data_IF_625999812769
#
_entry.id   IF_625999812769
#
_cell.length_a   1.000
_cell.length_b   1.000
_cell.length_c   1.000
_cell.angle_alpha   90.00
_cell.angle_beta   90.00
_cell.angle_gamma   90.00
#
_symmetry.space_group_name_H-M   'P 1'
#
loop_
_entity.id
_entity.type
_entity.pdbx_description
1 polymer ?
#
# COMPACT_ATOMS: atom_id res chain seq x y z
N UNK A 1 -15.06 -5.49 10.33
CA UNK A 1 -13.53 -4.79 9.89
C UNK A 1 -12.21 -5.39 9.86
N UNK A 2 -12.51 -6.71 10.30
CA UNK A 2 -11.20 -7.07 10.10
C UNK A 2 -10.68 -8.00 8.70
N UNK A 3 -11.08 -8.04 8.09
CA UNK A 3 -10.73 -8.22 6.62
C UNK A 3 -10.23 -6.99 5.80
N UNK A 4 -9.89 -6.40 5.91
CA UNK A 4 -9.11 -5.36 5.55
C UNK A 4 -8.05 -4.59 5.96
N UNK A 5 -7.74 -5.19 6.98
CA UNK A 5 -6.68 -4.93 8.06
C UNK A 5 -5.24 -5.35 6.92
N UNK A 6 -4.28 -4.47 7.21
CA UNK A 6 -2.59 -4.85 6.76
C UNK A 6 -2.48 -6.19 7.59
N UNK A 7 -1.78 -7.36 7.14
CA UNK A 7 -1.35 -8.46 8.13
C UNK A 7 0.06 -8.69 7.19
N UNK A 8 0.86 -8.06 6.47
CA UNK A 8 2.12 -8.55 5.47
C UNK A 8 2.14 -9.38 4.90
N UNK A 9 0.79 -9.74 4.10
CA UNK A 9 0.83 -10.81 2.87
C UNK A 9 -0.34 -10.17 1.72
N UNK A 10 -0.71 -9.03 1.76
CA UNK A 10 -1.88 -8.09 1.51
C UNK A 10 -1.38 -6.44 1.35
N UNK A 11 -0.21 -6.07 0.97
CA UNK A 11 0.42 -4.88 0.83
C UNK A 11 -0.06 -4.04 -0.06
N UNK A 12 -0.09 -4.21 -1.66
CA UNK A 12 -0.72 -3.61 -2.05
C UNK A 12 -2.57 -3.37 -2.30
N UNK A 13 -3.30 -4.52 -2.01
CA UNK A 13 -4.80 -4.24 -1.85
C UNK A 13 -4.84 -3.13 -0.80
N UNK A 14 -3.41 -3.25 0.21
CA UNK A 14 -4.25 -2.50 1.85
C UNK A 14 -3.95 -1.40 1.36
N UNK A 15 -2.81 -1.06 0.40
CA UNK A 15 -2.21 0.22 0.15
C UNK A 15 -3.20 0.85 -1.09
N UNK A 16 -4.03 0.30 -1.38
CA UNK A 16 -4.92 1.16 -2.51
C UNK A 16 -6.07 1.36 -2.03
N UNK A 17 -6.82 0.40 -1.01
CA UNK A 17 -7.97 0.57 0.04
C UNK A 17 -7.26 2.03 0.99
N UNK A 18 -6.41 2.13 1.42
CA UNK A 18 -5.41 2.72 2.30
C UNK A 18 -5.84 4.38 1.24
N UNK A 19 -5.58 4.50 0.43
CA UNK A 19 -5.27 5.55 -0.74
C UNK A 19 -7.03 5.91 -1.29
N UNK A 20 -7.53 5.27 -0.84
CA UNK A 20 -9.23 5.32 -1.19
C UNK A 20 -9.63 6.44 -0.05
N UNK A 21 -9.22 5.66 1.01
CA UNK A 21 -9.84 6.48 2.45
C UNK A 21 -9.35 7.66 2.07
N UNK A 22 -7.78 7.53 1.75
CA UNK A 22 -7.20 9.49 1.98
C UNK A 22 -7.62 10.79 1.47
N UNK A 23 -8.05 9.84 -0.04
CA UNK A 23 -8.60 10.41 -1.38
C UNK A 23 -9.90 11.40 -0.76
N UNK A 24 -10.36 10.41 0.13
CA UNK A 24 -11.87 10.74 0.83
C UNK A 24 -11.31 12.28 1.79
N UNK A 25 -10.01 12.19 2.18
CA UNK A 25 -10.00 12.96 3.19
C UNK A 25 -9.05 14.01 2.89
N UNK A 26 -8.57 14.29 1.29
CA UNK A 26 -8.00 15.23 0.48
C UNK A 26 -6.52 14.99 1.55
N UNK A 27 -5.88 13.69 1.92
CA UNK A 27 -4.91 13.50 2.58
C UNK A 27 -3.67 12.57 1.71
N UNK A 28 -4.53 12.68 0.39
CA UNK A 28 -3.40 11.23 -0.21
C UNK A 28 -1.87 11.59 -0.05
N UNK A 29 -1.68 13.20 -0.26
CA UNK A 29 -0.92 13.55 -0.47
C UNK A 29 0.49 12.73 0.42
N UNK A 30 0.40 12.97 1.77
CA UNK A 30 0.61 12.55 2.51
C UNK A 30 2.03 11.39 2.76
N UNK A 31 1.36 10.48 1.87
CA UNK A 31 2.11 9.04 1.92
C UNK A 31 3.18 9.63 0.43
N UNK A 32 2.94 10.64 -0.05
CA UNK A 32 4.21 10.66 -1.52
C UNK A 32 5.34 11.81 -1.33
N UNK A 33 4.65 12.56 -0.68
CA UNK A 33 5.42 13.83 0.08
C UNK A 33 6.19 13.72 1.07
N UNK A 34 7.51 15.02 1.33
CA UNK A 34 8.57 14.54 2.41
C UNK A 34 7.44 15.36 3.15
N UNK A 35 7.39 15.36 4.50
CA UNK A 35 7.24 16.02 5.86
C UNK A 35 7.56 17.60 5.89
N UNK A 36 7.44 18.62 5.23
CA UNK A 36 8.31 19.97 6.08
C UNK A 36 8.57 19.67 7.14
N UNK A 37 10.28 19.71 7.52
CA UNK A 37 10.75 20.23 8.83
C UNK A 37 10.75 21.36 9.44
N UNK A 38 11.03 22.40 8.47
CA UNK A 38 11.64 23.55 8.64
C UNK A 38 10.75 25.23 8.32
N UNK A 39 10.44 25.59 8.80
CA UNK A 39 9.37 26.95 8.77
C UNK A 39 10.37 27.96 8.03
N UNK A 40 10.60 28.75 7.46
CA UNK A 40 11.69 29.67 7.35
C UNK A 40 11.25 31.19 7.88
N UNK A 41 12.52 31.86 8.73
CA UNK A 41 12.37 32.99 9.76
C UNK A 41 11.11 34.03 8.64
N UNK A 42 10.34 34.51 9.00
CA UNK A 42 9.62 35.51 8.07
C UNK A 42 9.08 35.44 7.52
N UNK A 43 8.50 33.65 7.12
CA UNK A 43 6.84 33.16 6.31
C UNK A 43 5.82 33.35 6.63
N UNK A 44 5.34 33.81 5.45
CA UNK A 44 3.57 34.35 5.59
C UNK A 44 2.90 33.48 6.33
N UNK A 45 2.38 34.68 7.21
CA UNK A 45 0.81 33.50 7.85
C UNK A 45 0.16 32.61 6.85
N UNK A 46 0.27 32.40 5.66
CA UNK A 46 -0.54 31.10 5.01
C UNK A 46 0.24 30.21 4.82
N UNK A 47 1.63 30.72 4.95
CA UNK A 47 2.99 29.93 4.53
C UNK A 47 3.12 28.64 6.07
N UNK A 48 2.53 29.56 7.05
CA UNK A 48 2.31 28.69 8.32
C UNK A 48 1.10 27.80 9.00
N UNK A 49 0.44 28.56 8.02
CA UNK A 49 -0.83 27.45 7.94
C UNK A 49 -1.17 26.73 7.56
N UNK A 50 -0.37 26.61 5.84
CA UNK A 50 0.58 25.37 5.46
C UNK A 50 0.61 24.20 5.75
N UNK A 51 2.22 24.71 6.45
CA UNK A 51 2.93 23.80 7.52
C UNK A 51 2.51 23.09 8.43
N UNK A 52 1.24 24.02 9.23
CA UNK A 52 0.45 23.33 10.44
C UNK A 52 -0.28 22.01 10.38
N UNK A 53 -1.07 22.57 8.89
CA UNK A 53 -2.14 21.52 8.17
C UNK A 53 -1.28 20.68 7.76
N UNK A 54 -0.13 20.45 7.35
CA UNK A 54 0.63 19.34 7.06
C UNK A 54 0.56 18.14 8.19
N UNK A 55 1.76 19.18 9.25
CA UNK A 55 1.50 18.54 10.57
C UNK A 55 0.32 17.66 11.01
N UNK A 56 -0.52 18.39 11.10
CA UNK A 56 -1.89 18.30 11.42
C UNK A 56 -2.49 16.78 10.66
N UNK A 57 -2.13 16.94 8.97
CA UNK A 57 -2.56 15.50 8.50
C UNK A 57 -1.98 14.70 8.30
N UNK A 58 -0.48 14.99 8.61
CA UNK A 58 0.71 13.71 8.64
C UNK A 58 -0.08 13.04 10.19
N UNK A 59 -0.78 13.71 11.08
CA UNK A 59 -0.50 13.00 12.67
C UNK A 59 -1.67 12.05 12.40
N UNK A 60 -3.53 12.36 11.36
CA UNK A 60 -4.56 12.02 10.99
C UNK A 60 -4.27 10.60 10.18
N UNK A 61 -2.95 10.70 9.29
CA UNK A 61 -2.93 9.39 8.08
C UNK A 61 -1.80 9.03 9.10
N UNK A 62 -1.27 8.91 9.81
CA UNK A 62 -0.64 8.11 10.65
C UNK A 62 -1.68 7.21 11.38
N UNK A 63 -2.32 7.95 12.29
CA UNK A 63 -3.50 7.04 13.37
C UNK A 63 -4.07 6.11 11.94
N UNK A 64 -4.81 6.65 10.99
CA UNK A 64 -5.41 5.97 9.65
C UNK A 64 -4.56 4.42 9.49
N UNK A 65 -3.14 4.83 9.23
CA UNK A 65 -2.32 3.76 8.61
C UNK A 65 -1.89 2.32 10.16
N UNK A 66 -1.89 3.06 11.27
CA UNK A 66 -1.55 2.43 12.26
C UNK A 66 -2.69 1.37 12.65
N UNK A 67 -4.15 2.44 12.60
CA UNK A 67 -5.23 1.64 13.30
C UNK A 67 -5.61 0.63 12.03
N UNK A 68 -5.64 0.67 10.70
CA UNK A 68 -5.47 0.00 9.53
C UNK A 68 -4.62 -1.55 9.84
N UNK A 69 -3.88 -1.63 10.46
CA UNK A 69 -2.99 -2.95 10.69
C UNK A 69 -3.40 -3.63 11.58
N UNK A 70 -2.87 -5.13 11.41
CA UNK A 70 -3.26 -5.91 12.90
C UNK A 70 -1.99 -5.65 13.56
N UNK A 71 -2.33 -5.95 15.21
CA UNK A 71 -1.54 -5.19 16.50
C UNK A 71 0.01 -5.53 16.49
N UNK A 72 -0.02 -6.66 15.81
CA UNK A 72 1.57 -7.14 15.53
C UNK A 72 2.37 -6.39 14.34
N UNK A 73 1.60 -5.61 13.46
CA UNK A 73 2.41 -4.90 12.86
C UNK A 73 2.36 -3.82 12.87
N UNK A 74 1.33 -3.31 13.83
CA UNK A 74 1.36 -1.52 14.50
C UNK A 74 2.36 -1.58 15.13
N UNK A 75 2.63 -2.38 16.06
CA UNK A 75 3.70 -2.46 17.11
C UNK A 75 5.21 -2.34 16.71
N UNK A 76 5.40 -2.44 15.27
CA UNK A 76 6.77 -2.51 14.24
C UNK A 76 6.69 -0.79 14.25
N UNK A 77 5.77 0.08 14.07
CA UNK A 77 5.62 1.20 13.16
C UNK A 77 4.97 2.13 13.90
N UNK A 78 4.76 1.92 15.42
CA UNK A 78 3.71 3.13 16.28
C UNK A 78 4.42 3.90 16.67
N UNK A 79 6.46 3.90 16.61
CA UNK A 79 7.27 4.66 17.31
C UNK A 79 7.75 5.51 16.40
N UNK A 80 7.17 5.46 14.93
CA UNK A 80 7.85 6.31 14.06
C UNK A 80 6.43 7.55 13.92
N UNK A 81 7.39 8.69 13.55
CA UNK A 81 6.30 9.95 13.76
C UNK A 81 5.68 10.28 12.71
N UNK A 82 6.73 10.21 11.59
CA UNK A 82 6.34 10.45 10.14
C UNK A 82 5.69 9.06 9.48
N UNK A 83 4.50 10.01 8.50
CA UNK A 83 4.27 8.81 7.54
C UNK A 83 5.17 8.50 6.36
N UNK A 84 5.94 8.85 5.85
CA UNK A 84 7.35 8.93 4.67
C UNK A 84 8.10 7.97 4.74
N UNK A 85 8.03 7.80 6.68
CA UNK A 85 9.74 7.11 6.95
C UNK A 85 8.62 5.25 6.94
N UNK A 86 7.52 5.47 7.63
CA UNK A 86 6.26 4.03 7.68
C UNK A 86 6.33 3.78 6.11
N UNK A 87 6.01 4.45 5.51
CA UNK A 87 5.78 3.60 4.05
C UNK A 87 6.86 3.15 3.44
N UNK A 88 7.91 3.96 3.43
CA UNK A 88 9.49 3.74 3.15
C UNK A 88 9.78 2.28 3.64
N UNK A 89 9.32 2.39 4.58
CA UNK A 89 9.97 0.83 5.57
C UNK A 89 9.06 -0.20 5.23
N UNK A 90 7.91 0.27 4.82
CA UNK A 90 6.76 -1.47 4.88
C UNK A 90 7.17 -1.35 3.10
N UNK A 91 6.79 -0.84 2.09
CA UNK A 91 7.44 -0.85 1.11
C UNK A 91 8.42 -1.87 1.01
N UNK A 92 9.61 -1.53 1.41
CA UNK A 92 11.08 -2.26 1.39
C UNK A 92 10.53 -3.32 1.75
N UNK A 93 9.63 -3.64 2.90
CA UNK A 93 9.93 -5.42 3.36
C UNK A 93 8.76 -6.09 2.94
N UNK A 94 7.39 -5.66 2.53
CA UNK A 94 6.64 -6.10 1.74
C UNK A 94 5.39 -5.40 0.87
N UNK A 95 6.50 -4.53 -0.18
CA UNK A 95 6.07 -4.85 -1.66
C UNK A 95 6.75 -5.85 -1.94
N UNK A 96 6.04 -6.64 -2.98
CA UNK A 96 6.73 -7.42 -3.46
C UNK A 96 6.49 -6.99 -5.19
N UNK A 97 7.63 -6.94 -5.55
CA UNK A 97 8.02 -6.26 -7.09
C UNK A 97 7.56 -6.35 -7.79
N UNK A 98 6.79 -5.65 -8.77
CA UNK A 98 5.89 -6.86 -10.00
C UNK A 98 6.45 -7.56 -10.53
N UNK A 99 7.93 -7.45 -10.74
CA UNK A 99 8.54 -8.05 -11.40
C UNK A 99 8.56 -9.64 -11.26
N UNK A 100 8.58 -10.18 -9.48
CA UNK A 100 8.06 -11.17 -8.97
C UNK A 100 6.71 -12.07 -9.12
N UNK A 101 6.31 -11.26 -9.02
CA UNK A 101 4.59 -11.34 -9.19
C UNK A 101 4.24 -12.04 -10.70
N UNK A 102 5.08 -11.08 -11.13
CA UNK A 102 4.96 -11.33 -13.09
C UNK A 102 5.47 -12.58 -13.18
N UNK A 103 7.17 -12.86 -12.96
CA UNK A 103 7.49 -14.23 -12.96
C UNK A 103 7.55 -15.39 -12.32
N UNK A 104 6.37 -15.43 -11.32
CA UNK A 104 5.45 -16.20 -10.75
C UNK A 104 4.78 -16.75 -11.35
N UNK A 105 3.42 -15.81 -11.72
CA UNK A 105 2.81 -15.80 -12.78
C UNK A 105 3.10 -16.77 -14.21
N UNK A 106 4.16 -16.46 -15.08
CA UNK A 106 4.52 -16.65 -16.26
C UNK A 106 4.71 -18.35 -15.99
N UNK A 107 5.78 -18.34 -14.76
CA UNK A 107 5.99 -19.82 -14.60
C UNK A 107 5.13 -20.40 -14.55
N UNK A 108 3.92 -20.50 -13.59
CA UNK A 108 2.76 -21.32 -13.72
C UNK A 108 2.25 -21.04 -15.04
N UNK A 109 1.69 -20.26 -15.73
CA UNK A 109 1.24 -20.02 -16.69
C UNK A 109 1.90 -21.30 -17.51
N UNK A 110 3.00 -21.38 -17.60
CA UNK A 110 4.05 -22.43 -18.87
C UNK A 110 3.90 -23.70 -18.03
N UNK A 111 4.06 -24.14 -16.51
CA UNK A 111 3.86 -25.31 -15.62
C UNK A 111 2.29 -25.35 -15.69
N UNK A 112 1.35 -24.58 -16.11
CA UNK A 112 -0.02 -25.23 -15.78
C UNK A 112 -0.08 -26.43 -16.87
N UNK A 113 -0.34 -27.92 -16.69
CA UNK A 113 -1.34 -28.46 -17.46
C UNK A 113 -2.80 -28.86 -16.92
N UNK A 114 -3.29 -29.14 -17.63
CA UNK A 114 -4.99 -29.51 -17.50
C UNK A 114 -5.14 -31.17 -17.28
N UNK A 115 -5.48 -31.34 -15.83
CA UNK A 115 -5.75 -32.41 -15.83
C UNK A 115 -6.93 -33.63 -16.02
N UNK A 116 -6.41 -34.55 -16.85
CA UNK A 116 -7.50 -35.44 -16.80
C UNK A 116 -8.60 -35.76 -16.14
N UNK A 117 -9.78 -35.29 -16.64
CA UNK A 117 -11.17 -35.71 -16.41
C UNK A 117 -11.07 -34.57 -15.78
N UNK A 118 -10.54 -33.67 -16.06
CA UNK A 118 -10.70 -31.80 -15.51
C UNK A 118 -11.61 -31.33 -16.44
N UNK A 119 -12.49 -30.17 -15.89
CA UNK A 119 -13.05 -28.93 -16.92
C UNK A 119 -12.08 -28.12 -17.64
N UNK A 120 -12.68 -28.34 -18.65
CA UNK A 120 -11.44 -27.12 -19.96
C UNK A 120 -12.54 -25.90 -19.18
N UNK A 121 -13.14 -25.27 -19.30
CA UNK A 121 -13.63 -24.18 -18.36
C UNK A 121 -12.78 -23.71 -17.72
N UNK A 122 -13.44 -24.27 -16.08
CA UNK A 122 -12.14 -24.41 -15.21
C UNK A 122 -10.38 -23.94 -15.13
N UNK A 123 -10.29 -25.18 -15.89
CA UNK A 123 -8.99 -24.71 -16.57
C UNK A 123 -8.79 -23.36 -17.47
N UNK A 124 -9.74 -22.77 -17.89
CA UNK A 124 -9.60 -21.32 -18.98
C UNK A 124 -9.43 -20.39 -18.08
N UNK A 125 -10.32 -20.26 -16.75
CA UNK A 125 -10.23 -18.99 -15.94
C UNK A 125 -8.85 -19.61 -14.97
N UNK A 126 -8.27 -20.46 -14.81
CA UNK A 126 -7.49 -20.58 -14.06
C UNK A 126 -6.02 -20.39 -14.76
N UNK A 127 -6.31 -20.09 -16.11
CA UNK A 127 -4.90 -19.75 -17.30
C UNK A 127 -5.43 -18.02 -17.37
N UNK A 128 -6.76 -17.62 -17.02
CA UNK A 128 -6.74 -16.22 -17.82
C UNK A 128 -6.19 -15.47 -16.40
N UNK A 129 -6.29 -16.11 -15.38
CA UNK A 129 -6.07 -15.20 -14.18
C UNK A 129 -4.70 -15.17 -14.09
N UNK A 130 -4.15 -16.21 -14.84
CA UNK A 130 -2.12 -16.41 -14.19
C UNK A 130 -1.91 -15.03 -15.14
N UNK A 131 -2.40 -15.32 -16.95
CA UNK A 131 -2.45 -14.17 -17.71
C UNK A 131 -2.19 -12.31 -17.11
N UNK A 132 -3.46 -12.34 -16.61
CA UNK A 132 -3.73 -11.27 -15.69
C UNK A 132 -2.48 -10.65 -14.58
N UNK A 133 -2.61 -11.39 -13.87
CA UNK A 133 -1.45 -11.18 -13.27
C UNK A 133 -0.19 -11.37 -13.36
N UNK A 134 0.07 -11.71 -14.41
CA UNK A 134 1.57 -12.02 -15.51
C UNK A 134 1.43 -9.69 -16.42
N UNK A 135 0.34 -9.74 -16.51
CA UNK A 135 0.09 -8.61 -17.41
C UNK A 135 0.38 -6.85 -16.81
N UNK A 136 0.40 -7.78 -14.79
CA UNK A 136 0.53 -5.92 -14.01
C UNK A 136 1.31 -5.32 -14.28
N UNK A 137 1.06 -3.93 -14.61
CA UNK A 137 2.42 -2.52 -14.99
C UNK A 137 3.64 -2.70 -14.07
#
# INVERSE_FOLDING_TARGET
>A
METNKFNGTNYNDWLRNLRIVLDFENQGYVLDKPLPVILPEGSSPEERLTFEKWHEDNRKVRSIILASMTNEIQKQYDRLEDVPSIMLRMKDVYAVPDRHIRYAATKAFFGTKMTEGSSVHSHGVKMLSLVEKARRP
#
